data_IF_758812079626
#
_entry.id   IF_758812079626
#
_cell.length_a   1.000
_cell.length_b   1.000
_cell.length_c   1.000
_cell.angle_alpha   90.00
_cell.angle_beta   90.00
_cell.angle_gamma   90.00
#
_symmetry.space_group_name_H-M   'P 1'
#
loop_
_entity.id
_entity.type
_entity.pdbx_description
1 polymer ?
#
# COMPACT_ATOMS: atom_id res chain seq x y z
N UNK A 1 -15.23 3.72 11.22
CA UNK A 1 -13.93 3.63 11.82
C UNK A 1 -13.23 4.71 11.70
N UNK A 2 -12.73 5.26 12.92
CA UNK A 2 -11.99 6.19 13.92
C UNK A 2 -10.22 5.63 13.43
N UNK A 3 -9.60 6.76 13.37
CA UNK A 3 -8.15 6.24 13.65
C UNK A 3 -7.91 5.83 14.79
N UNK A 4 -6.79 4.62 15.00
CA UNK A 4 -6.55 4.37 16.10
C UNK A 4 -5.20 5.39 16.68
N UNK A 5 -4.31 6.59 16.12
CA UNK A 5 -3.70 7.35 16.39
C UNK A 5 -3.90 8.42 17.04
N UNK A 6 -5.31 8.98 16.42
CA UNK A 6 -5.50 10.35 16.61
C UNK A 6 -7.19 10.83 16.44
N UNK A 7 -7.78 9.55 16.62
CA UNK A 7 -9.43 9.28 16.88
C UNK A 7 -10.06 9.77 15.99
N UNK A 8 -9.72 11.22 14.92
CA UNK A 8 -10.25 11.79 13.76
C UNK A 8 -11.18 10.07 12.47
N UNK A 9 -11.65 10.95 12.35
CA UNK A 9 -12.63 10.08 11.02
C UNK A 9 -11.33 9.24 10.02
N UNK A 10 -11.70 8.13 10.01
CA UNK A 10 -10.93 7.70 8.42
C UNK A 10 -12.21 7.48 7.00
N UNK A 11 -11.86 7.70 5.77
CA UNK A 11 -12.30 7.77 4.80
C UNK A 11 -11.58 6.90 3.90
N UNK A 12 -12.63 6.42 3.26
CA UNK A 12 -12.22 5.78 2.23
C UNK A 12 -11.57 6.41 0.98
N UNK A 13 -9.86 5.74 0.35
CA UNK A 13 -8.81 6.74 -0.71
C UNK A 13 -8.63 5.89 -0.88
N UNK A 14 -7.22 6.17 -1.71
CA UNK A 14 -6.03 6.06 -2.44
C UNK A 14 -4.84 6.09 -2.03
N UNK A 15 -3.36 5.71 -1.66
CA UNK A 15 -2.48 5.97 -1.19
C UNK A 15 -1.06 4.98 -2.27
N UNK A 16 -0.22 5.41 -2.26
CA UNK A 16 1.58 5.59 -2.50
C UNK A 16 1.61 4.30 -1.15
N UNK A 17 1.48 3.17 -1.35
CA UNK A 17 2.44 2.29 -0.30
C UNK A 17 3.73 1.68 -0.99
N UNK A 18 4.47 1.85 0.10
CA UNK A 18 5.79 1.38 0.42
C UNK A 18 6.88 0.84 0.87
N UNK A 19 7.30 -0.43 0.11
CA UNK A 19 7.83 -1.08 1.17
C UNK A 19 9.78 -0.99 0.69
N UNK A 20 10.02 -1.05 1.80
CA UNK A 20 11.34 -1.25 2.14
C UNK A 20 11.72 -2.96 2.46
N UNK A 21 12.15 -4.08 1.70
CA UNK A 21 12.22 -5.47 1.78
C UNK A 21 13.78 -6.25 1.11
N UNK A 22 14.50 -6.29 1.62
CA UNK A 22 15.63 -7.20 1.32
C UNK A 22 16.43 -6.41 -0.01
N UNK A 23 16.45 -5.31 0.44
CA UNK A 23 17.30 -4.38 -0.37
C UNK A 23 16.74 -3.83 -1.65
N UNK A 24 15.63 -3.87 -1.70
CA UNK A 24 14.28 -3.59 -2.70
C UNK A 24 13.31 -2.23 -2.14
N UNK A 25 13.33 -1.41 -2.70
CA UNK A 25 12.53 -0.12 -2.50
C UNK A 25 10.98 -0.50 -3.72
N UNK A 26 9.90 -0.57 -3.39
CA UNK A 26 8.45 -1.07 -3.59
C UNK A 26 7.73 0.00 -3.85
N UNK A 27 7.42 1.18 -4.28
CA UNK A 27 6.58 1.83 -4.92
C UNK A 27 5.04 1.21 -5.31
N UNK A 28 4.68 0.67 -4.51
CA UNK A 28 2.81 0.65 -5.59
C UNK A 28 1.69 1.68 -5.71
N UNK A 29 1.62 2.06 -6.87
CA UNK A 29 0.58 3.49 -6.23
C UNK A 29 -0.74 2.89 -6.93
N UNK A 30 -1.58 4.21 -5.80
CA UNK A 30 -3.02 3.58 -5.98
C UNK A 30 -3.65 2.46 -5.23
N UNK A 31 -3.30 2.69 -3.86
CA UNK A 31 -3.56 1.49 -3.21
C UNK A 31 -4.95 1.33 -2.23
N UNK A 32 -5.82 1.09 -2.64
CA UNK A 32 -6.81 1.34 -2.00
C UNK A 32 -6.89 1.71 -0.24
N UNK A 33 -7.41 2.35 0.38
CA UNK A 33 -7.13 2.37 1.81
C UNK A 33 -8.16 3.33 2.99
N UNK A 34 -8.24 3.11 3.72
CA UNK A 34 -8.90 3.71 4.60
C UNK A 34 -7.87 5.08 5.25
N UNK A 35 -8.13 6.24 4.88
CA UNK A 35 -7.09 7.62 5.22
C UNK A 35 -7.68 8.58 6.20
N UNK A 36 -6.69 8.91 6.93
CA UNK A 36 -7.17 9.50 7.86
C UNK A 36 -7.01 11.18 7.99
N UNK A 37 -7.78 11.53 7.17
CA UNK A 37 -7.55 13.39 7.55
C UNK A 37 -7.32 13.85 7.97
N UNK A 38 -6.80 13.78 9.61
CA UNK A 38 -6.06 14.60 10.16
C UNK A 38 -4.87 14.71 9.87
N UNK A 39 -4.24 13.27 10.46
CA UNK A 39 -2.56 13.33 10.60
C UNK A 39 -2.29 12.06 9.57
N UNK A 40 -3.42 11.86 8.29
CA UNK A 40 -2.63 11.62 7.14
C UNK A 40 -2.07 9.89 7.67
N UNK A 41 -2.44 9.20 8.10
CA UNK A 41 -1.93 7.43 8.82
C UNK A 41 -3.02 7.09 7.87
N UNK A 42 -2.91 5.66 7.32
CA UNK A 42 -3.49 4.68 6.15
C UNK A 42 -3.86 3.32 7.11
N UNK A 43 -4.63 2.77 6.55
CA UNK A 43 -5.30 1.09 7.24
C UNK A 43 -5.65 0.60 5.86
N UNK A 44 -4.84 -0.02 5.58
CA UNK A 44 -5.41 -1.17 4.36
C UNK A 44 -6.56 -2.16 5.24
N UNK A 45 -7.15 -2.85 3.92
CA UNK A 45 -8.06 -4.07 4.23
C UNK A 45 -7.47 -4.99 4.30
N UNK A 46 -7.37 -6.27 5.00
CA UNK A 46 -6.77 -7.77 5.15
C UNK A 46 -6.94 -8.09 3.68
N UNK A 47 -8.10 -8.00 2.59
CA UNK A 47 -7.98 -8.76 1.26
C UNK A 47 -7.08 -7.73 0.10
N UNK A 48 -6.98 -6.32 0.68
CA UNK A 48 -6.18 -5.65 -0.34
C UNK A 48 -4.82 -6.44 0.49
N UNK A 49 -4.56 -5.94 1.79
CA UNK A 49 -3.06 -6.45 2.37
C UNK A 49 -2.61 -7.87 1.38
N UNK A 50 -3.39 -8.72 1.03
CA UNK A 50 -2.90 -9.78 0.80
C UNK A 50 -2.59 -10.01 -1.01
N UNK A 51 -3.34 -8.84 -1.62
CA UNK A 51 -2.77 -8.86 -3.12
C UNK A 51 -1.55 -7.96 -3.11
N UNK A 52 -1.41 -6.71 -1.86
CA UNK A 52 0.02 -6.27 -2.03
C UNK A 52 1.30 -7.51 -1.59
N UNK A 53 1.34 -8.29 -0.96
CA UNK A 53 1.86 -9.13 -0.75
C UNK A 53 2.03 -9.91 -1.87
N UNK A 54 1.39 -10.77 -2.64
CA UNK A 54 1.49 -11.27 -4.13
C UNK A 54 2.39 -10.59 -5.02
N UNK A 55 1.88 -9.01 -5.06
CA UNK A 55 2.63 -8.17 -6.11
C UNK A 55 4.26 -7.92 -5.84
N UNK A 56 4.63 -7.79 -4.66
CA UNK A 56 5.71 -7.87 -3.74
C UNK A 56 6.63 -8.92 -4.10
N UNK A 57 6.10 -9.84 -3.77
CA UNK A 57 6.56 -11.43 -4.27
C UNK A 57 6.77 -11.54 -5.84
N UNK A 58 5.80 -11.13 -6.54
CA UNK A 58 6.17 -10.91 -8.20
C UNK A 58 7.32 -9.78 -8.71
N UNK A 59 7.49 -8.80 -7.79
CA UNK A 59 8.11 -7.99 -8.20
C UNK A 59 9.31 -7.85 -8.01
N UNK A 60 9.79 -8.47 -6.47
CA UNK A 60 11.25 -8.88 -5.99
C UNK A 60 12.15 -10.12 -7.10
N UNK A 61 10.98 -10.74 -7.92
CA UNK A 61 11.81 -11.61 -8.66
C UNK A 61 12.74 -11.11 -10.28
N UNK A 62 12.37 -9.94 -10.29
CA UNK A 62 13.29 -8.96 -11.10
C UNK A 62 14.45 -8.62 -10.27
N UNK A 63 15.48 -7.85 -11.27
CA UNK A 63 17.02 -7.68 -10.80
C UNK A 63 17.33 -6.08 -10.67
N UNK A 64 16.29 -5.50 -10.53
CA UNK A 64 16.10 -3.60 -10.56
C UNK A 64 16.10 -3.86 -8.95
N UNK A 65 16.44 -2.69 -8.10
CA UNK A 65 16.59 -2.54 -6.75
C UNK A 65 15.07 -1.03 -6.93
N UNK A 66 14.94 -1.01 -7.58
CA UNK A 66 13.51 0.02 -7.37
C UNK A 66 12.52 -0.17 -8.42
N UNK A 67 11.60 -0.28 -7.55
CA UNK A 67 10.42 -0.44 -8.16
C UNK A 67 9.23 0.55 -8.28
N UNK A 68 8.58 0.65 -9.24
CA UNK A 68 7.76 1.26 -9.27
C UNK A 68 5.78 0.82 -10.24
N UNK A 69 5.33 0.51 -9.82
CA UNK A 69 4.07 -0.51 -9.95
C UNK A 69 2.79 0.09 -9.65
N UNK A 70 1.48 -0.22 -10.33
CA UNK A 70 0.60 0.81 -10.21
C UNK A 70 -0.43 -0.93 -9.54
N UNK A 71 -1.39 -0.24 -8.40
CA UNK A 71 -2.48 -1.60 -7.93
C UNK A 71 -3.08 -2.07 -9.01
N UNK A 72 -3.70 -1.37 -9.25
CA UNK A 72 -4.82 -1.85 -10.69
C UNK A 72 -4.10 -2.53 -12.06
N UNK A 73 -3.11 -2.04 -11.97
CA UNK A 73 -2.30 -3.01 -12.76
C UNK A 73 -1.98 -4.46 -12.68
N UNK A 74 -1.66 -4.43 -11.35
CA UNK A 74 -1.33 -5.95 -10.95
C UNK A 74 -1.88 -6.77 -10.09
N UNK A 75 -3.18 -6.09 -9.48
CA UNK A 75 -4.11 -7.05 -8.57
C UNK A 75 -5.39 -6.97 -9.72
N UNK A 76 -4.92 -7.76 -10.53
CA UNK A 76 -5.85 -8.20 -11.82
C UNK A 76 -5.96 -10.23 -11.36
#
# INVERSE_FOLDING_TARGET
MNCILCKANLVQGKVNHIVDLDGHIIIIKGVPANVCKQCGEYFIENDIALKLEKIIEEVIKNKAEIFVVNYSEMAA
#
